data_IF_829227543896
#
_entry.id   IF_829227543896
#
_cell.length_a   1.000
_cell.length_b   1.000
_cell.length_c   1.000
_cell.angle_alpha   90.00
_cell.angle_beta   90.00
_cell.angle_gamma   90.00
#
_symmetry.space_group_name_H-M   'P 1'
#
loop_
_entity.id
_entity.type
_entity.pdbx_description
1 polymer ?
#
# COMPACT_ATOMS: atom_id res chain seq x y z
N UNK A 1 -0.55 0.65 -35.48
CA UNK A 1 -1.27 0.32 -33.83
C UNK A 1 -0.65 1.32 -33.22
N UNK A 2 0.08 2.37 -33.34
CA UNK A 2 -0.03 3.95 -33.07
C UNK A 2 -1.09 4.64 -32.62
N UNK A 3 -2.27 4.25 -33.17
CA UNK A 3 -3.59 5.11 -32.47
C UNK A 3 -4.66 4.35 -31.96
N UNK A 4 -4.14 2.76 -31.20
CA UNK A 4 -4.67 2.17 -30.34
C UNK A 4 -5.05 3.25 -29.16
N UNK A 5 -7.02 3.09 -28.67
CA UNK A 5 -7.19 3.56 -27.45
C UNK A 5 -6.64 2.88 -26.36
N UNK A 6 -6.09 3.80 -25.26
CA UNK A 6 -5.68 3.31 -23.99
C UNK A 6 -6.16 2.51 -23.38
N UNK A 7 -5.92 1.45 -22.51
CA UNK A 7 -6.95 0.85 -21.98
C UNK A 7 -7.35 1.40 -20.68
N UNK A 8 -8.30 1.31 -19.98
CA UNK A 8 -8.06 1.61 -18.31
C UNK A 8 -7.54 0.76 -17.79
N UNK A 9 -7.36 1.36 -16.80
CA UNK A 9 -6.16 1.17 -15.40
C UNK A 9 -6.69 0.71 -14.43
N UNK A 10 -6.67 -0.61 -13.76
CA UNK A 10 -7.17 -1.25 -12.25
C UNK A 10 -6.74 -0.08 -11.67
N UNK A 11 -6.98 0.78 -10.55
CA UNK A 11 -6.20 0.85 -9.36
C UNK A 11 -7.33 0.75 -8.33
N UNK A 12 -6.54 0.84 -6.69
CA UNK A 12 -7.23 0.26 -5.65
C UNK A 12 -7.31 1.72 -4.47
N UNK A 13 -8.45 0.96 -3.64
CA UNK A 13 -8.91 1.91 -2.99
C UNK A 13 -8.00 2.20 -1.64
N UNK A 14 -7.41 3.19 -0.94
CA UNK A 14 -6.99 3.04 0.35
C UNK A 14 -7.75 2.87 1.23
N UNK A 15 -7.42 1.77 2.58
CA UNK A 15 -7.79 1.90 3.88
C UNK A 15 -8.15 3.20 4.64
N UNK A 16 -9.38 3.03 5.41
CA UNK A 16 -9.68 4.21 6.22
C UNK A 16 -9.40 4.06 7.79
N UNK A 17 -9.15 4.79 8.23
CA UNK A 17 -8.85 4.51 9.73
C UNK A 17 -9.73 5.38 10.41
N UNK A 18 -10.72 4.85 11.59
CA UNK A 18 -11.60 5.08 12.07
C UNK A 18 -11.77 6.05 12.93
N UNK A 19 -10.56 5.86 14.20
CA UNK A 19 -10.14 6.63 15.41
C UNK A 19 -8.90 7.85 15.24
N UNK A 20 -9.06 8.33 15.98
CA UNK A 20 -7.90 9.37 16.83
C UNK A 20 -6.62 8.11 17.48
N UNK A 21 -5.74 8.12 17.16
CA UNK A 21 -4.74 7.12 18.19
C UNK A 21 -3.92 8.57 18.55
N UNK A 22 -3.48 8.04 20.18
CA UNK A 22 -1.84 8.37 20.25
C UNK A 22 -1.29 7.56 20.37
N UNK A 23 -0.23 7.49 19.92
CA UNK A 23 0.93 6.48 19.67
C UNK A 23 1.96 6.63 21.08
N UNK A 24 1.99 7.64 21.67
CA UNK A 24 2.98 7.95 22.32
C UNK A 24 2.14 7.59 23.90
N UNK A 25 1.04 7.32 24.28
CA UNK A 25 0.05 7.37 25.50
C UNK A 25 0.76 6.53 26.51
N UNK A 26 1.82 5.76 26.38
CA UNK A 26 2.42 4.71 27.55
C UNK A 26 3.90 4.59 27.27
N UNK A 27 4.49 6.20 26.43
CA UNK A 27 5.65 5.77 26.00
C UNK A 27 6.18 6.84 26.99
N UNK A 28 5.79 7.44 27.59
CA UNK A 28 6.45 8.87 28.96
C UNK A 28 6.86 7.45 30.16
N UNK A 29 5.56 6.97 30.34
CA UNK A 29 5.38 5.70 31.17
C UNK A 29 6.57 4.64 31.45
N UNK A 30 6.97 4.33 30.34
CA UNK A 30 7.99 3.42 29.76
C UNK A 30 9.19 3.93 29.92
N UNK A 31 9.73 4.80 29.75
CA UNK A 31 10.84 5.24 29.37
C UNK A 31 11.05 5.97 31.24
N UNK A 32 9.85 5.90 31.62
CA UNK A 32 10.27 6.56 33.53
C UNK A 32 10.70 5.21 34.34
N UNK A 33 9.92 4.30 34.00
CA UNK A 33 9.67 3.03 34.76
C UNK A 33 11.66 2.05 34.41
N UNK A 34 11.45 2.05 33.06
CA UNK A 34 12.93 1.17 32.63
C UNK A 34 13.92 2.17 31.65
N UNK A 35 14.01 3.11 31.85
CA UNK A 35 15.67 4.57 31.75
C UNK A 35 15.45 5.11 32.86
N UNK A 36 14.68 5.02 33.69
CA UNK A 36 14.86 6.22 34.84
C UNK A 36 15.16 7.29 34.72
N UNK A 37 14.68 7.93 33.50
CA UNK A 37 14.25 9.25 32.73
C UNK A 37 13.53 9.99 32.68
N UNK A 38 13.57 11.15 32.91
CA UNK A 38 11.53 12.19 32.68
C UNK A 38 10.96 11.79 31.49
N UNK A 39 10.38 11.12 31.38
CA UNK A 39 9.62 10.95 30.14
C UNK A 39 9.02 11.78 29.50
N UNK A 40 8.45 12.66 30.10
CA UNK A 40 8.05 14.06 29.95
C UNK A 40 9.11 15.04 28.82
N UNK A 41 10.40 14.56 29.42
CA UNK A 41 11.27 15.66 27.96
C UNK A 41 10.97 14.95 27.02
N UNK A 42 10.19 13.89 26.24
CA UNK A 42 10.17 13.71 24.95
C UNK A 42 8.90 13.97 24.23
N UNK A 43 7.89 14.71 25.00
CA UNK A 43 6.69 15.26 24.93
C UNK A 43 6.20 15.84 23.42
N UNK A 44 7.38 16.57 23.18
CA UNK A 44 7.63 17.64 21.90
C UNK A 44 7.66 16.65 20.74
N UNK A 45 8.62 15.53 20.64
CA UNK A 45 8.69 14.22 19.64
C UNK A 45 7.48 13.51 19.69
N UNK A 46 6.91 13.07 20.97
CA UNK A 46 5.46 12.71 20.79
C UNK A 46 4.48 13.46 19.91
N UNK A 47 3.85 14.44 20.53
CA UNK A 47 3.30 15.19 19.69
C UNK A 47 3.67 15.68 18.02
N UNK A 48 5.12 15.43 17.38
CA UNK A 48 5.24 15.54 16.51
C UNK A 48 5.11 14.62 15.44
N UNK A 49 4.95 12.85 16.33
CA UNK A 49 4.49 12.07 15.66
C UNK A 49 3.36 11.68 15.61
N UNK A 50 2.47 11.86 16.49
CA UNK A 50 0.79 12.40 16.50
C UNK A 50 0.15 13.02 15.85
N UNK A 51 1.26 14.37 15.15
CA UNK A 51 0.56 15.20 14.28
C UNK A 51 0.97 14.36 12.56
N UNK A 52 1.97 13.56 12.48
CA UNK A 52 1.89 13.30 11.55
C UNK A 52 1.03 12.13 11.10
N UNK A 53 1.09 11.23 12.10
CA UNK A 53 -0.13 9.93 11.55
C UNK A 53 -1.34 10.96 11.47
N UNK A 54 -1.62 12.27 11.96
CA UNK A 54 -2.78 12.95 11.67
C UNK A 54 -2.87 13.49 10.01
N UNK A 55 -1.71 14.09 10.03
CA UNK A 55 -1.73 14.72 8.40
C UNK A 55 -1.81 13.65 7.51
N UNK A 56 -1.15 12.38 7.85
CA UNK A 56 -0.42 10.81 6.63
C UNK A 56 -2.34 10.65 6.36
N UNK A 57 -3.07 10.23 7.58
CA UNK A 57 -4.48 9.37 7.16
C UNK A 57 -5.06 10.34 6.35
N UNK A 58 -5.16 11.66 6.75
CA UNK A 58 -5.92 12.81 5.97
C UNK A 58 -5.28 12.96 4.65
N UNK A 59 -4.17 12.62 4.16
CA UNK A 59 -3.23 13.07 2.67
C UNK A 59 -3.98 12.73 1.83
N UNK A 60 -3.85 13.26 0.55
CA UNK A 60 -4.27 13.58 -0.95
C UNK A 60 -3.76 12.45 -1.41
N UNK A 61 -4.50 12.11 -2.37
CA UNK A 61 -3.69 11.35 -3.72
C UNK A 61 -2.71 11.79 -4.49
N UNK A 62 -2.04 12.17 -4.16
CA UNK A 62 -0.61 13.00 -4.91
C UNK A 62 0.62 12.77 -4.39
N UNK A 63 1.64 13.10 -4.97
CA UNK A 63 3.16 13.25 -4.69
C UNK A 63 3.57 13.29 -3.31
N UNK A 64 2.66 14.29 -2.68
CA UNK A 64 3.03 14.66 -1.45
C UNK A 64 2.72 14.10 -0.46
N UNK A 65 0.67 13.31 -0.22
CA UNK A 65 0.75 12.43 -0.06
C UNK A 65 1.63 10.63 0.36
N UNK A 66 2.25 10.67 -0.69
CA UNK A 66 3.23 9.53 -0.91
C UNK A 66 4.50 10.09 -0.27
N UNK A 67 4.89 11.29 0.11
CA UNK A 67 6.03 11.46 0.93
C UNK A 67 5.64 11.38 2.40
N UNK A 68 4.39 11.68 2.61
CA UNK A 68 4.21 11.41 4.01
C UNK A 68 3.86 10.34 4.70
N UNK A 69 3.55 9.50 3.90
CA UNK A 69 2.95 7.84 3.60
C UNK A 69 4.61 7.26 4.25
N UNK A 70 5.31 7.70 3.32
CA UNK A 70 6.98 7.04 3.20
C UNK A 70 7.41 7.42 4.57
N UNK A 71 7.34 8.63 5.10
CA UNK A 71 7.78 9.40 6.20
C UNK A 71 7.26 8.90 7.54
N UNK A 72 6.00 8.78 7.55
CA UNK A 72 5.21 7.91 8.70
C UNK A 72 5.29 6.21 8.71
N UNK A 73 5.42 5.77 7.77
CA UNK A 73 6.05 4.04 7.53
C UNK A 73 7.11 4.49 8.56
N UNK A 74 7.89 5.41 8.15
CA UNK A 74 9.88 4.68 8.60
C UNK A 74 9.85 4.87 10.34
N UNK A 75 9.13 6.13 10.45
CA UNK A 75 9.14 6.51 11.84
C UNK A 75 8.63 5.30 12.63
N UNK A 76 7.17 4.84 12.16
CA UNK A 76 6.63 3.45 13.17
C UNK A 76 7.76 2.60 13.17
N UNK A 77 8.34 1.97 11.93
CA UNK A 77 10.02 1.04 12.36
C UNK A 77 10.29 1.76 13.22
N UNK A 78 11.20 3.19 13.22
CA UNK A 78 11.95 3.64 14.43
C UNK A 78 11.43 3.36 15.72
N UNK A 79 9.99 3.66 15.86
CA UNK A 79 9.55 3.35 17.31
C UNK A 79 9.34 2.42 17.57
N UNK A 80 8.74 1.21 16.97
CA UNK A 80 8.53 -0.32 17.15
C UNK A 80 10.41 -0.85 17.66
N UNK A 81 11.18 -0.32 16.87
CA UNK A 81 12.19 -0.63 17.33
C UNK A 81 13.39 0.08 18.88
N UNK A 82 12.34 0.89 19.04
CA UNK A 82 12.93 1.28 20.46
C UNK A 82 11.81 1.14 21.85
N UNK A 83 10.49 0.81 21.47
CA UNK A 83 9.34 0.60 22.44
C UNK A 83 9.11 -0.67 22.12
N UNK A 84 8.28 -1.77 23.25
CA UNK A 84 7.86 -2.81 22.84
C UNK A 84 6.52 -2.24 22.65
N UNK A 85 5.97 -2.11 21.42
CA UNK A 85 4.74 -1.73 20.79
C UNK A 85 3.91 -3.41 19.80
N UNK A 86 4.71 -4.70 20.39
CA UNK A 86 3.94 -5.39 19.74
C UNK A 86 2.94 -6.16 20.70
N UNK A 87 1.80 -7.06 20.14
CA UNK A 87 0.78 -7.77 21.11
C UNK A 87 1.48 -8.13 22.59
N UNK A 88 0.58 -7.73 23.80
CA UNK A 88 0.78 -7.73 25.16
C UNK A 88 2.10 -7.53 25.41
N UNK A 89 2.58 -6.17 24.73
CA UNK A 89 3.78 -5.36 25.22
C UNK A 89 3.31 -4.23 25.98
N UNK A 90 4.20 -3.82 27.13
CA UNK A 90 3.98 -2.59 27.50
C UNK A 90 3.55 -0.99 26.60
N UNK A 91 3.94 -1.00 25.81
CA UNK A 91 3.35 0.53 24.50
C UNK A 91 3.03 -0.28 23.18
N UNK A 92 1.96 -1.29 23.86
CA UNK A 92 1.49 -1.62 23.00
C UNK A 92 0.19 -0.58 22.39
N UNK A 93 -0.45 -0.24 21.46
CA UNK A 93 -1.01 0.84 21.16
C UNK A 93 -2.40 0.57 20.08
N UNK A 94 -3.43 0.63 20.13
CA UNK A 94 -4.96 0.32 19.64
C UNK A 94 -4.92 1.08 18.35
N UNK A 95 -5.03 -0.06 17.23
CA UNK A 95 -5.68 1.07 15.97
C UNK A 95 -6.81 -0.03 15.34
N UNK A 96 -7.15 1.01 14.77
CA UNK A 96 -8.88 0.47 13.91
C UNK A 96 -8.58 0.99 12.66
N UNK A 97 -9.01 0.01 11.89
CA UNK A 97 -8.77 0.38 9.52
C UNK A 97 -10.00 -0.74 9.92
N UNK A 98 -10.50 0.26 8.90
CA UNK A 98 -11.56 -0.43 8.20
C UNK A 98 -10.79 -1.43 7.03
N UNK A 99 -11.56 -2.17 6.47
CA UNK A 99 -10.68 -3.50 5.10
C UNK A 99 -11.65 -2.68 3.83
N UNK A 100 -10.62 -3.00 2.66
CA UNK A 100 -10.28 -1.83 1.94
C UNK A 100 -11.68 -2.71 0.55
N UNK A 101 -12.16 -3.55 1.25
CA UNK A 101 -13.47 -4.27 0.22
C UNK A 101 -14.44 -5.08 1.05
N UNK A 102 -14.46 -5.12 2.58
CA UNK A 102 -15.47 -5.83 3.32
C UNK A 102 -16.28 -4.03 3.44
N UNK A 103 -15.28 -3.52 3.99
CA UNK A 103 -15.79 -2.11 5.34
C UNK A 103 -16.34 -2.66 6.25
N UNK A 104 -15.66 -3.96 6.60
CA UNK A 104 -15.41 -3.92 8.11
C UNK A 104 -14.16 -3.33 8.56
N UNK A 105 -14.37 -3.03 10.29
CA UNK A 105 -13.98 -2.02 11.34
C UNK A 105 -13.16 -3.26 11.85
N UNK A 106 -11.61 -3.30 11.69
CA UNK A 106 -10.67 -4.52 12.40
C UNK A 106 -9.84 -3.60 13.36
N UNK A 107 -9.97 -4.23 14.64
CA UNK A 107 -8.84 -3.81 15.84
C UNK A 107 -7.58 -4.42 16.02
N UNK A 108 -6.50 -3.79 16.16
CA UNK A 108 -5.67 -4.38 16.80
C UNK A 108 -5.16 -3.77 17.85
N UNK A 109 -3.92 -4.18 18.75
CA UNK A 109 -2.89 -3.96 19.65
C UNK A 109 -1.87 -4.04 19.43
N UNK A 110 -1.51 -3.90 17.98
CA UNK A 110 -0.22 -4.01 17.13
C UNK A 110 0.24 -2.81 16.40
N UNK A 111 1.61 -2.19 16.54
CA UNK A 111 1.96 -1.43 15.76
C UNK A 111 2.24 -1.96 14.51
N UNK A 112 2.50 -3.00 14.39
CA UNK A 112 2.53 -3.62 13.02
C UNK A 112 0.98 -4.09 11.76
N UNK A 113 0.56 -3.94 12.79
CA UNK A 113 -0.97 -3.43 11.75
C UNK A 113 -1.32 -2.08 11.24
N UNK A 114 -1.15 -1.28 12.16
CA UNK A 114 -0.89 0.21 11.75
C UNK A 114 0.32 0.32 10.22
N UNK A 115 1.65 -0.08 10.63
CA UNK A 115 2.28 -0.55 9.71
C UNK A 115 2.21 -1.09 7.89
N UNK A 116 1.09 -2.31 8.11
CA UNK A 116 0.94 -2.67 7.22
C UNK A 116 -0.55 -1.89 6.41
N UNK A 117 -1.08 -1.47 7.09
CA UNK A 117 -2.65 -0.50 6.99
C UNK A 117 -1.75 1.06 5.72
N UNK A 118 -0.65 1.42 6.31
CA UNK A 118 0.05 2.63 5.33
C UNK A 118 0.80 2.38 4.83
N UNK A 119 1.53 1.16 4.76
CA UNK A 119 2.01 0.24 3.28
C UNK A 119 1.22 -0.22 1.90
N UNK A 120 0.04 -0.94 2.84
CA UNK A 120 -1.59 -1.01 1.91
C UNK A 120 -1.61 0.66 1.17
N UNK A 121 -1.61 1.69 1.88
CA UNK A 121 -2.63 2.84 1.56
C UNK A 121 -1.36 3.38 0.09
N UNK A 122 0.35 3.25 0.79
CA UNK A 122 1.34 3.72 -0.26
C UNK A 122 0.88 2.72 -1.54
N UNK A 123 0.80 1.79 -1.74
CA UNK A 123 0.56 1.12 -2.70
C UNK A 123 -0.93 1.41 -4.02
N UNK A 124 -1.90 1.57 -2.72
CA UNK A 124 -3.08 2.50 -3.51
C UNK A 124 -2.85 3.74 -4.10
N UNK A 125 -2.29 4.15 -3.63
CA UNK A 125 -1.62 5.68 -3.73
C UNK A 125 -0.96 5.39 -5.17
N UNK A 126 -0.04 4.92 -5.27
CA UNK A 126 0.84 4.36 -6.31
C UNK A 126 -0.41 3.61 -7.36
N UNK A 127 -0.85 2.89 -7.47
CA UNK A 127 -1.86 2.31 -8.37
C UNK A 127 -3.01 3.86 -9.18
N UNK A 128 -3.36 4.61 -8.23
CA UNK A 128 -4.09 5.54 -8.54
C UNK A 128 -3.73 6.79 -9.47
N UNK A 129 -2.37 7.20 -9.14
CA UNK A 129 -1.28 8.18 -10.04
C UNK A 129 -0.95 7.45 -11.08
N UNK A 130 -0.67 5.90 -11.24
CA UNK A 130 -0.12 5.28 -12.28
C UNK A 130 -2.04 5.18 -13.49
N UNK A 131 -2.84 4.96 -12.68
CA UNK A 131 -3.89 4.99 -13.39
C UNK A 131 -4.44 6.46 -14.14
N UNK A 132 -4.01 6.89 -13.38
CA UNK A 132 -4.55 8.91 -13.92
C UNK A 132 -3.28 9.55 -14.65
N UNK A 133 -2.25 9.36 -15.09
CA UNK A 133 -1.62 8.78 -16.02
C UNK A 133 -1.70 8.90 -17.34
N UNK A 134 -2.20 10.28 -18.68
CA UNK A 134 -2.46 10.11 -19.80
C UNK A 134 -1.80 8.92 -20.52
N UNK A 135 -0.70 8.64 -20.38
CA UNK A 135 -0.06 7.50 -21.31
C UNK A 135 0.18 7.95 -22.31
N UNK A 136 0.53 8.91 -22.86
CA UNK A 136 0.03 9.82 -24.12
C UNK A 136 1.79 10.55 -24.89
N UNK A 137 2.80 10.63 -23.99
CA UNK A 137 4.01 10.98 -24.09
C UNK A 137 5.00 10.15 -23.64
N UNK A 138 5.99 9.78 -24.12
CA UNK A 138 6.84 9.22 -23.55
C UNK A 138 7.32 9.26 -21.50
N UNK A 139 7.28 10.22 -21.57
CA UNK A 139 7.75 10.50 -19.84
C UNK A 139 5.92 9.88 -18.89
N UNK A 140 4.97 9.94 -19.46
CA UNK A 140 3.66 9.92 -18.94
C UNK A 140 3.57 8.21 -19.13
N UNK A 141 4.17 7.19 -20.05
CA UNK A 141 4.06 5.97 -20.39
C UNK A 141 5.19 6.00 -19.03
N UNK A 142 6.35 6.52 -18.81
CA UNK A 142 7.61 5.78 -17.73
C UNK A 142 7.03 6.19 -16.58
N UNK A 143 6.23 7.21 -16.33
CA UNK A 143 5.89 7.39 -15.15
C UNK A 143 4.49 6.26 -14.70
N UNK A 144 3.63 6.21 -15.39
CA UNK A 144 2.44 5.14 -15.07
C UNK A 144 3.47 3.72 -15.10
N UNK A 145 4.06 3.45 -15.47
CA UNK A 145 5.07 1.91 -15.60
C UNK A 145 5.70 2.35 -13.88
N UNK A 146 6.33 3.39 -13.38
CA UNK A 146 6.94 2.82 -12.52
C UNK A 146 6.06 3.31 -11.13
N UNK A 147 4.98 4.41 -11.55
CA UNK A 147 4.27 4.05 -10.04
C UNK A 147 3.30 2.25 -10.33
N UNK A 148 2.93 1.95 -11.20
CA UNK A 148 2.28 0.61 -11.56
C UNK A 148 3.50 -0.32 -10.62
N UNK A 149 4.65 -0.21 -10.88
CA UNK A 149 5.92 -1.31 -10.29
C UNK A 149 5.97 -0.87 -8.57
N UNK A 150 5.92 0.74 -8.23
CA UNK A 150 6.00 0.89 -6.84
C UNK A 150 4.95 0.37 -6.32
N UNK A 151 3.43 0.26 -6.72
CA UNK A 151 2.63 -0.32 -6.04
C UNK A 151 2.44 -1.42 -6.19
N UNK A 152 3.01 -2.51 -6.51
CA UNK A 152 3.31 -3.64 -6.41
C UNK A 152 4.14 -4.39 -5.42
N UNK A 153 5.31 -3.59 -5.94
CA UNK A 153 6.76 -3.60 -4.85
C UNK A 153 5.85 -3.23 -2.99
N UNK A 154 4.81 -2.77 -3.01
CA UNK A 154 4.49 -2.03 -1.72
C UNK A 154 3.54 -2.68 -1.22
N UNK A 155 2.66 -4.05 -2.50
CA UNK A 155 1.55 -5.09 -1.79
C UNK A 155 2.71 -5.79 -1.42
N UNK A 156 3.60 -6.70 -2.64
CA UNK A 156 4.61 -7.50 -2.63
C UNK A 156 5.20 -7.52 -0.62
N UNK A 157 5.87 -6.28 -0.73
CA UNK A 157 6.09 -6.60 0.81
C UNK A 157 5.21 -6.10 2.04
N UNK A 158 3.63 -6.31 1.88
CA UNK A 158 2.64 -6.31 2.85
C UNK A 158 2.52 -8.09 2.69
N UNK A 159 2.45 -8.21 1.76
CA UNK A 159 2.24 -10.29 1.40
C UNK A 159 3.64 -10.78 2.11
N UNK A 160 4.52 -10.23 2.21
CA UNK A 160 5.39 -11.13 2.56
C UNK A 160 5.91 -10.84 4.12
N UNK A 161 5.13 -9.88 4.60
CA UNK A 161 5.78 -9.47 6.44
C UNK A 161 4.30 -9.55 6.97
N UNK A 162 3.23 -9.10 6.61
CA UNK A 162 1.94 -8.82 7.53
C UNK A 162 0.54 -8.97 7.08
N UNK A 163 0.75 -10.91 7.04
CA UNK A 163 -0.12 -11.62 6.44
C UNK A 163 -1.42 -11.38 6.94
N UNK A 164 -1.48 -11.43 8.78
CA UNK A 164 -2.35 -12.57 9.48
C UNK A 164 -3.10 -11.06 10.08
N UNK A 165 -3.16 -10.08 9.71
CA UNK A 165 -4.51 -9.52 9.88
C UNK A 165 -6.08 -9.44 9.34
N UNK A 166 -6.17 -8.88 8.25
CA UNK A 166 -7.65 -8.20 7.91
C UNK A 166 -8.00 -9.08 6.53
N UNK A 167 -9.22 -9.21 5.99
CA UNK A 167 -9.09 -10.51 4.62
C UNK A 167 -8.77 -9.95 3.72
N UNK A 168 -8.50 -8.36 3.45
CA UNK A 168 -7.98 -7.56 2.56
C UNK A 168 -6.53 -7.37 2.35
N UNK A 169 -5.77 -8.13 3.38
CA UNK A 169 -4.52 -8.35 3.75
C UNK A 169 -4.13 -9.81 3.39
N UNK A 170 -4.70 -10.40 3.01
CA UNK A 170 -4.48 -12.22 2.45
C UNK A 170 -3.33 -11.81 1.57
N UNK A 171 -2.56 -13.43 1.73
CA UNK A 171 -1.11 -13.59 0.66
C UNK A 171 -2.12 -13.50 -1.03
N UNK A 172 -2.90 -14.47 -0.84
CA UNK A 172 -3.89 -14.82 -2.29
C UNK A 172 -3.60 -13.32 -2.48
N UNK A 173 -5.03 -12.51 -2.57
CA UNK A 173 -5.43 -11.33 -2.80
C UNK A 173 -4.37 -10.30 -3.16
N UNK A 174 -3.40 -9.98 -2.43
CA UNK A 174 -2.37 -9.31 -2.31
C UNK A 174 -1.31 -9.82 -3.75
N UNK A 175 -1.54 -11.14 -3.36
CA UNK A 175 -0.77 -11.67 -5.11
C UNK A 175 -1.73 -11.98 -6.56
N UNK A 176 -2.99 -11.40 -6.39
CA UNK A 176 -3.31 -10.90 -7.06
C UNK A 176 -3.47 -9.27 -7.68
N UNK A 177 -3.15 -8.58 -6.77
CA UNK A 177 -2.96 -7.52 -7.11
C UNK A 177 -2.17 -7.12 -7.22
N UNK A 178 -0.54 -7.77 -6.99
CA UNK A 178 0.56 -7.35 -7.56
C UNK A 178 0.79 -7.90 -8.99
N UNK A 179 -0.16 -9.19 -9.49
CA UNK A 179 0.27 -9.68 -10.73
C UNK A 179 -0.70 -8.32 -11.82
N UNK A 180 -1.96 -7.99 -11.04
CA UNK A 180 -2.97 -6.73 -11.70
C UNK A 180 -1.75 -5.33 -11.70
N UNK A 181 -0.90 -5.54 -10.96
CA UNK A 181 0.02 -4.07 -11.36
C UNK A 181 1.18 -3.92 -12.19
N UNK A 182 1.40 -5.29 -12.01
CA UNK A 182 2.93 -5.53 -13.06
C UNK A 182 2.47 -5.88 -14.45
N UNK A 183 1.05 -6.31 -14.74
CA UNK A 183 0.42 -6.61 -15.93
C UNK A 183 0.59 -5.08 -16.26
N UNK A 184 -0.15 -3.93 -15.75
CA UNK A 184 -0.25 -2.82 -16.06
C UNK A 184 0.74 -2.54 -16.32
N UNK A 185 1.78 -2.71 -15.78
CA UNK A 185 3.34 -1.97 -15.85
C UNK A 185 3.89 -2.13 -17.33
N UNK A 186 3.33 -3.45 -17.73
CA UNK A 186 4.03 -4.17 -18.95
C UNK A 186 2.87 -3.43 -20.15
N UNK A 187 1.61 -3.22 -19.71
CA UNK A 187 1.17 -2.52 -20.47
C UNK A 187 1.61 -1.10 -20.75
N UNK A 188 2.05 -0.44 -19.81
CA UNK A 188 3.01 0.54 -20.22
C UNK A 188 4.40 0.75 -21.12
N UNK A 189 4.81 -0.59 -20.55
CA UNK A 189 5.91 -0.97 -21.73
C UNK A 189 5.48 -1.11 -23.09
N UNK A 190 4.68 -2.05 -23.57
CA UNK A 190 4.49 -2.39 -24.55
C UNK A 190 3.71 -0.98 -25.62
N UNK A 191 3.41 0.21 -24.55
CA UNK A 191 2.65 1.05 -25.16
C UNK A 191 4.11 2.17 -25.53
N UNK A 192 4.91 2.09 -24.99
CA UNK A 192 6.45 2.59 -25.05
C UNK A 192 6.93 1.72 -26.28
N UNK A 193 7.14 0.75 -26.22
CA UNK A 193 7.56 0.16 -27.78
C UNK A 193 7.08 -0.15 -28.59
N UNK A 194 5.60 0.30 -28.92
CA UNK A 194 5.17 0.62 -30.35
C UNK A 194 5.14 1.56 -30.53
N UNK A 195 5.50 3.18 -29.37
CA UNK A 195 5.84 4.47 -30.01
C UNK A 195 7.14 4.74 -30.43
N UNK A 196 8.30 3.78 -29.60
CA UNK A 196 9.16 3.31 -30.22
C UNK A 196 9.78 2.85 -31.77
N UNK A 197 8.72 2.39 -32.09
CA UNK A 197 8.75 1.28 -33.40
C UNK A 197 9.46 0.41 -33.28
N UNK A 198 9.93 -0.39 -32.04
CA UNK A 198 10.68 -1.66 -31.89
C UNK A 198 10.19 -2.82 -32.58
N UNK A 199 11.25 -3.73 -32.56
CA UNK A 199 10.85 -4.85 -33.39
C UNK A 199 9.44 -5.63 -33.19
N UNK A 200 8.44 -5.77 -34.01
CA UNK A 200 7.61 -6.85 -33.58
C UNK A 200 7.90 -8.14 -32.73
N UNK A 201 8.54 -9.09 -32.64
CA UNK A 201 9.42 -9.76 -32.00
C UNK A 201 9.37 -9.40 -30.21
N UNK A 202 9.97 -8.31 -30.42
CA UNK A 202 9.75 -7.64 -29.13
C UNK A 202 8.57 -7.59 -27.93
N UNK A 203 7.77 -6.67 -29.11
CA UNK A 203 6.12 -6.30 -28.85
C UNK A 203 5.54 -7.55 -28.74
N UNK A 204 5.63 -8.64 -29.48
CA UNK A 204 5.20 -10.07 -28.73
C UNK A 204 5.52 -10.61 -27.46
N UNK A 205 6.66 -10.90 -27.20
CA UNK A 205 6.80 -10.81 -26.16
C UNK A 205 6.24 -10.65 -24.94
N UNK A 206 6.51 -9.09 -24.88
CA UNK A 206 5.99 -7.87 -23.64
C UNK A 206 4.20 -8.89 -23.76
N UNK A 207 3.96 -8.61 -24.42
CA UNK A 207 2.52 -8.73 -24.74
C UNK A 207 2.01 -10.30 -24.44
N UNK A 208 3.03 -11.27 -24.41
CA UNK A 208 2.78 -12.78 -23.78
C UNK A 208 3.12 -12.52 -22.27
N UNK A 209 3.93 -11.69 -21.66
CA UNK A 209 3.90 -11.45 -20.40
C UNK A 209 2.97 -10.91 -19.92
N UNK A 210 2.17 -9.57 -20.24
CA UNK A 210 0.82 -9.15 -20.23
C UNK A 210 -0.15 -10.07 -19.86
N UNK A 211 -0.07 -11.00 -20.79
CA UNK A 211 -1.11 -12.20 -20.77
C UNK A 211 -1.16 -12.96 -19.60
N UNK A 212 0.67 -13.44 -19.64
CA UNK A 212 0.19 -14.28 -18.00
C UNK A 212 0.23 -13.38 -16.70
N UNK A 213 0.68 -12.19 -16.93
CA UNK A 213 0.54 -11.88 -15.32
C UNK A 213 -1.12 -11.79 -15.04
N UNK A 214 -2.02 -11.33 -16.11
CA UNK A 214 -3.43 -11.55 -16.03
C UNK A 214 -4.13 -12.73 -15.61
N UNK A 215 -3.76 -13.66 -16.08
CA UNK A 215 -3.58 -15.29 -16.27
C UNK A 215 -3.29 -15.24 -14.71
N UNK A 216 -2.55 -15.07 -14.07
CA UNK A 216 -1.93 -15.42 -12.83
C UNK A 216 -2.72 -14.83 -11.80
N UNK A 217 -3.16 -13.31 -12.41
CA UNK A 217 -4.12 -12.51 -11.57
C UNK A 217 -5.75 -13.05 -11.09
N UNK A 218 -6.29 -13.49 -12.76
CA UNK A 218 -7.56 -14.46 -12.22
C UNK A 218 -7.61 -15.96 -11.64
N UNK A 219 -6.36 -16.80 -11.78
CA UNK A 219 -6.04 -17.92 -11.11
C UNK A 219 -5.70 -17.55 -9.54
N UNK A 220 -5.24 -16.29 -8.77
CA UNK A 220 -5.72 -15.94 -7.58
C UNK A 220 -6.95 -15.46 -7.46
N UNK A 221 -7.54 -14.60 -8.05
CA UNK A 221 -8.75 -14.06 -7.70
C UNK A 221 -9.84 -15.28 -7.88
N UNK A 222 -9.82 -16.53 -8.77
CA UNK A 222 -11.07 -17.35 -8.53
C UNK A 222 -10.65 -18.63 -7.26
N UNK A 223 -9.87 -18.19 -6.22
CA UNK A 223 -9.45 -19.37 -5.40
C UNK A 223 -10.72 -18.99 -4.22
N UNK A 224 -10.77 -19.78 -3.76
CA UNK A 224 -12.15 -20.42 -2.88
C UNK A 224 -11.98 -19.07 -1.44
N UNK A 225 -12.65 -18.19 -1.05
CA UNK A 225 -13.28 -17.25 -0.81
C UNK A 225 -12.57 -15.78 -0.92
N UNK A 226 -11.56 -15.83 -1.69
CA UNK A 226 -11.17 -14.67 -2.59
C UNK A 226 -12.06 -13.48 -3.53
N UNK A 227 -12.85 -14.75 -4.09
CA UNK A 227 -14.05 -14.26 -5.23
C UNK A 227 -15.04 -13.23 -4.42
N UNK A 228 -15.22 -13.93 -2.83
CA UNK A 228 -16.43 -13.50 -1.92
C UNK A 228 -15.94 -11.96 -1.29
N UNK A 229 -14.61 -12.07 -1.23
CA UNK A 229 -14.22 -10.79 -0.37
C UNK A 229 -14.12 -9.70 -1.66
N UNK A 230 -14.02 -9.70 -2.61
CA UNK A 230 -13.79 -8.60 -3.54
C UNK A 230 -15.65 -8.02 -3.82
N UNK A 231 -16.29 -9.40 -4.37
CA UNK A 231 -17.10 -9.03 -5.02
C UNK A 231 -18.83 -8.58 -4.21
N UNK A 232 -18.15 -7.94 -2.86
CA UNK A 232 -18.86 -7.82 -1.93
C UNK A 232 -19.16 -6.26 -1.73
N UNK A 233 -17.62 -5.70 -2.66
CA UNK A 233 -17.84 -4.16 -2.90
C UNK A 233 -18.33 -3.66 -4.26
N UNK A 234 -18.78 -4.48 -4.80
CA UNK A 234 -19.37 -4.54 -6.23
C UNK A 234 -20.97 -4.52 -6.16
N UNK A 235 -21.79 -4.99 -4.56
CA UNK A 235 -22.92 -5.39 -4.99
C UNK A 235 -23.25 -3.63 -4.28
#
# INVERSE_FOLDING_TARGET
MEGCPRLPAISFDPKVSIESVDLCEKIPNYITSTYQENGNKYSQECEQMNRLRQTTINSSADENGIQLLKRYYCQLQLLRNRFPMLPDTECAVRFTWEDAFQKEDNTYNDIRFEEACILYNLGAMYSRLGANESRRTHDSIKNACTYFRCAAACYEKVRDQYTTYTSDLTPDLLTCQVHILLAQAHEAVLEKSLLDQRAPSVNAHVAMQISEYYQMALLNLMKPGINSIVSKRFR
#
